data_IF_350733848182
#
_entry.id   IF_350733848182
#
_cell.length_a   1.000
_cell.length_b   1.000
_cell.length_c   1.000
_cell.angle_alpha   90.00
_cell.angle_beta   90.00
_cell.angle_gamma   90.00
#
_symmetry.space_group_name_H-M   'P 1'
#
loop_
_entity.id
_entity.type
_entity.pdbx_description
1 polymer ?
#
# COMPACT_ATOMS: atom_id res chain seq x y z
N UNK A 1 17.76 2.56 11.49
CA UNK A 1 16.32 2.12 12.36
C UNK A 1 15.20 2.02 11.39
N UNK A 2 14.66 0.63 11.32
CA UNK A 2 13.86 -0.13 10.48
C UNK A 2 12.48 0.45 10.09
N UNK A 3 12.40 0.99 10.99
CA UNK A 3 10.79 2.37 11.46
C UNK A 3 10.58 3.20 10.20
N UNK A 4 12.25 3.87 10.12
CA UNK A 4 12.66 5.68 9.33
C UNK A 4 12.56 4.83 8.01
N UNK A 5 13.19 3.94 7.42
CA UNK A 5 13.14 3.47 6.54
C UNK A 5 11.45 2.80 5.87
N UNK A 6 10.89 2.18 6.41
CA UNK A 6 9.42 2.16 6.60
C UNK A 6 8.43 3.39 6.29
N UNK A 7 8.50 3.77 7.20
CA UNK A 7 7.73 5.35 7.25
C UNK A 7 8.16 6.18 5.82
N UNK A 8 9.91 6.46 5.57
CA UNK A 8 10.14 6.97 3.98
C UNK A 8 9.41 5.96 2.75
N UNK A 9 8.76 4.54 3.31
CA UNK A 9 7.74 3.96 1.71
C UNK A 9 7.34 4.36 2.07
N UNK A 10 6.29 4.56 3.31
CA UNK A 10 4.57 5.03 3.91
C UNK A 10 4.74 6.58 2.91
N UNK A 11 6.10 7.55 2.96
CA UNK A 11 5.60 8.62 2.37
C UNK A 11 5.53 8.47 1.23
N UNK A 12 6.06 7.91 0.48
CA UNK A 12 6.75 7.82 -1.16
C UNK A 12 4.83 7.22 -1.49
N UNK A 13 4.45 6.07 -0.74
CA UNK A 13 3.11 5.75 -0.94
C UNK A 13 2.18 6.60 -0.85
N UNK A 14 2.35 7.90 -0.14
CA UNK A 14 1.10 8.91 0.20
C UNK A 14 1.64 9.74 -1.03
N UNK A 15 2.45 10.48 -1.77
CA UNK A 15 2.85 11.08 -2.43
C UNK A 15 2.64 10.27 -3.86
N UNK A 16 2.17 9.01 -3.96
CA UNK A 16 2.09 8.79 -5.20
C UNK A 16 3.09 8.73 -6.08
N UNK A 17 4.37 8.33 -5.46
CA UNK A 17 5.66 8.45 -6.19
C UNK A 17 5.97 6.63 -6.37
N UNK A 18 5.34 6.17 -7.81
CA UNK A 18 6.18 4.37 -7.67
C UNK A 18 7.39 4.88 -7.61
N UNK A 19 8.18 5.34 -8.77
CA UNK A 19 9.44 5.46 -9.34
C UNK A 19 10.41 5.69 -7.69
N UNK A 20 10.10 6.60 -6.68
CA UNK A 20 10.44 6.32 -5.40
C UNK A 20 10.29 5.13 -4.39
N UNK A 21 9.13 4.87 -4.61
CA UNK A 21 8.97 3.79 -3.98
C UNK A 21 9.96 2.36 -4.20
N UNK A 22 10.26 2.41 -5.77
CA UNK A 22 11.06 0.73 -6.26
C UNK A 22 12.33 1.30 -6.01
N UNK A 23 12.47 2.62 -6.08
CA UNK A 23 14.01 2.77 -5.45
C UNK A 23 14.30 2.33 -4.01
N UNK A 24 13.77 2.44 -3.46
CA UNK A 24 13.43 2.00 -1.84
C UNK A 24 13.89 1.17 -1.76
N UNK A 25 12.95 -0.15 -2.75
CA UNK A 25 12.70 -1.70 -2.51
C UNK A 25 14.77 -2.32 -3.21
N UNK A 26 14.76 -3.56 -2.23
CA UNK A 26 15.91 -3.87 -2.93
C UNK A 26 15.61 -4.56 -3.95
N UNK A 27 16.58 -5.52 -4.76
CA UNK A 27 16.36 -5.98 -6.08
C UNK A 27 15.62 -7.09 -5.62
N UNK A 28 15.34 -7.92 -4.58
CA UNK A 28 14.70 -9.19 -4.43
C UNK A 28 13.63 -9.25 -3.70
N UNK A 29 13.22 -7.46 -3.74
CA UNK A 29 12.24 -6.96 -2.89
C UNK A 29 10.51 -7.64 -3.31
N UNK A 30 9.59 -8.17 -2.28
CA UNK A 30 8.86 -9.05 -2.56
C UNK A 30 7.66 -7.98 -1.79
N UNK A 31 5.86 -7.96 -2.49
CA UNK A 31 5.11 -7.57 -1.98
C UNK A 31 3.96 -9.04 -1.19
N UNK A 32 3.68 -8.79 -0.44
CA UNK A 32 3.19 -9.73 -0.12
C UNK A 32 1.50 -8.98 0.02
N UNK A 33 0.41 -9.55 -0.08
CA UNK A 33 -0.93 -8.73 0.10
C UNK A 33 -1.68 -9.54 1.03
N UNK A 34 -3.27 -8.98 1.22
CA UNK A 34 -3.69 -9.47 2.52
C UNK A 34 -4.44 -10.90 2.21
N UNK A 35 -4.35 -11.47 1.12
CA UNK A 35 -4.60 -13.04 1.21
C UNK A 35 -3.35 -14.13 1.09
N UNK A 36 -1.86 -13.10 0.62
CA UNK A 36 -0.82 -14.09 0.93
C UNK A 36 0.23 -14.70 -0.06
N UNK A 37 -0.72 -13.53 -1.19
CA UNK A 37 -0.13 -13.45 -2.93
C UNK A 37 1.06 -12.72 -2.56
N UNK A 38 2.22 -13.35 -3.53
CA UNK A 38 3.45 -12.78 -3.15
C UNK A 38 3.78 -12.38 -4.49
N UNK A 39 4.54 -10.93 -4.59
CA UNK A 39 4.61 -10.25 -6.33
C UNK A 39 6.33 -10.06 -6.08
N UNK A 40 6.29 -9.94 -7.48
CA UNK A 40 7.67 -9.58 -7.73
C UNK A 40 8.06 -7.88 -7.88
N UNK A 41 9.14 -7.58 -8.10
CA UNK A 41 9.52 -5.55 -8.24
C UNK A 41 8.51 -5.19 -9.93
N UNK A 42 8.86 -6.36 -10.93
CA UNK A 42 8.17 -5.76 -12.03
C UNK A 42 6.60 -6.00 -12.05
N UNK A 43 5.93 -6.54 -11.38
CA UNK A 43 4.48 -6.76 -11.29
C UNK A 43 4.01 -5.62 -10.53
N UNK A 44 5.02 -5.79 -9.23
CA UNK A 44 4.52 -4.22 -8.33
C UNK A 44 4.50 -2.70 -8.76
N UNK A 45 5.20 -2.91 -9.15
CA UNK A 45 5.56 -1.41 -10.18
C UNK A 45 4.18 -1.00 -11.09
N UNK A 46 3.70 -1.87 -12.29
CA UNK A 46 2.60 -2.31 -12.91
C UNK A 46 1.64 -2.13 -12.10
N UNK A 47 1.62 -2.58 -11.30
CA UNK A 47 0.10 -2.84 -9.93
C UNK A 47 0.29 -1.59 -8.82
N UNK A 48 0.77 -0.75 -8.75
CA UNK A 48 1.34 0.40 -7.65
C UNK A 48 0.64 1.24 -8.79
N UNK A 49 0.99 1.10 -9.61
CA UNK A 49 0.51 2.54 -11.03
C UNK A 49 -1.43 2.31 -11.43
N UNK A 50 -1.02 1.05 -11.67
CA UNK A 50 -3.11 0.58 -11.79
C UNK A 50 -3.56 0.94 -10.57
N UNK A 51 -2.85 0.91 -9.54
CA UNK A 51 -3.88 1.31 -8.32
C UNK A 51 -4.32 2.59 -7.62
N UNK A 52 -3.23 3.50 -8.30
CA UNK A 52 -3.80 4.58 -7.87
C UNK A 52 -4.78 5.43 -9.16
N UNK A 53 -4.04 4.58 -10.58
CA UNK A 53 -5.28 4.83 -11.06
C UNK A 53 -6.62 4.82 -10.98
N UNK A 54 -7.01 3.74 -10.27
CA UNK A 54 -8.55 3.14 -9.74
C UNK A 54 -8.69 3.84 -8.27
N UNK A 55 -7.65 4.45 -7.35
CA UNK A 55 -7.75 5.22 -6.45
C UNK A 55 -7.03 6.56 -6.31
N UNK A 56 -7.14 7.44 -6.67
CA UNK A 56 -6.27 8.17 -7.33
C UNK A 56 -5.88 9.42 -5.70
N UNK A 57 -6.69 9.26 -4.84
CA UNK A 57 -6.44 9.96 -3.43
C UNK A 57 -6.70 9.11 -2.56
N UNK A 58 -5.48 7.53 -2.94
CA UNK A 58 -5.32 6.61 -1.58
C UNK A 58 -4.37 7.63 -0.71
N UNK A 59 -4.52 7.45 0.62
CA UNK A 59 -3.76 7.05 1.26
C UNK A 59 -3.75 6.33 2.37
N UNK A 60 -2.54 6.51 3.44
CA UNK A 60 -2.10 5.33 4.57
C UNK A 60 -1.53 6.28 5.44
N UNK A 61 -2.55 5.96 6.71
CA UNK A 61 -1.77 6.67 8.00
C UNK A 61 -1.26 5.94 9.02
N UNK A 62 -0.34 5.77 9.57
CA UNK A 62 0.62 5.10 10.74
C UNK A 62 -0.03 5.97 11.99
N UNK A 63 -0.81 5.19 12.81
CA UNK A 63 -0.65 5.66 14.26
C UNK A 63 -0.15 5.00 15.25
N UNK A 64 0.83 3.93 14.79
CA UNK A 64 1.49 3.33 15.86
C UNK A 64 2.70 2.20 15.00
N UNK A 65 3.82 2.39 15.56
CA UNK A 65 5.35 1.64 14.54
C UNK A 65 6.20 0.75 15.60
N UNK A 66 6.71 -0.56 15.94
CA UNK A 66 7.18 -1.26 16.55
C UNK A 66 7.99 -1.80 15.63
N UNK A 67 9.59 -1.79 16.07
CA UNK A 67 10.61 -1.96 15.47
C UNK A 67 11.18 -3.44 16.13
N UNK A 68 11.40 -4.45 15.95
CA UNK A 68 11.90 -5.23 15.91
C UNK A 68 12.98 -5.78 15.28
N UNK A 69 14.62 -5.85 14.96
CA UNK A 69 16.16 -6.18 14.33
C UNK A 69 15.44 -5.17 13.52
N UNK A 70 15.67 -5.80 11.65
CA UNK A 70 15.23 -5.86 10.79
C UNK A 70 13.79 -5.22 10.33
N UNK A 71 12.45 -5.93 11.51
CA UNK A 71 11.16 -5.87 11.03
C UNK A 71 10.93 -5.07 11.83
N UNK A 72 9.80 -3.70 10.92
CA UNK A 72 8.48 -2.63 11.47
C UNK A 72 7.17 -3.31 11.64
N UNK A 73 6.52 -3.22 12.07
CA UNK A 73 4.90 -3.20 12.27
C UNK A 73 4.54 -1.97 12.34
N UNK A 74 3.47 -1.71 11.63
CA UNK A 74 2.97 -0.25 11.23
C UNK A 74 1.66 -0.28 11.15
N UNK A 75 1.08 0.21 12.08
CA UNK A 75 -0.18 -0.27 12.33
C UNK A 75 -0.93 1.15 12.09
N UNK A 76 -2.20 1.26 11.07
CA UNK A 76 -2.80 2.29 10.86
C UNK A 76 -4.25 1.98 9.97
N UNK A 77 -4.36 3.05 9.70
CA UNK A 77 -5.67 3.26 8.39
C UNK A 77 -5.36 3.74 7.02
N UNK A 78 -5.89 2.86 5.87
CA UNK A 78 -5.98 3.44 5.03
C UNK A 78 -7.07 3.52 4.19
N UNK A 79 -7.17 4.40 2.93
CA UNK A 79 -8.14 4.73 2.45
C UNK A 79 -8.44 5.26 1.22
N UNK A 80 -9.53 6.12 0.58
CA UNK A 80 -9.69 6.73 -0.57
C UNK A 80 -10.54 6.78 -1.13
N UNK A 81 -10.63 7.27 -2.63
CA UNK A 81 -11.99 7.03 -2.97
C UNK A 81 -12.02 6.22 -4.39
N UNK A 82 -12.45 5.01 -4.43
CA UNK A 82 -12.65 3.98 -5.60
C UNK A 82 -13.33 5.17 -7.28
N UNK A 83 -12.14 5.05 -8.21
CA UNK A 83 -13.00 5.50 -9.71
C UNK A 83 -12.88 4.55 -10.71
N UNK A 84 -14.07 4.80 -11.32
CA UNK A 84 -13.62 3.37 -12.47
C UNK A 84 -13.84 4.19 -14.18
N UNK A 85 -12.69 3.64 -14.65
CA UNK A 85 -12.48 4.14 -15.91
C UNK A 85 -12.23 5.66 -15.87
N UNK A 86 -12.99 6.29 -16.59
CA UNK A 86 -12.80 7.99 -16.84
C UNK A 86 -13.12 8.76 -15.71
N UNK A 87 -13.26 7.70 -14.55
CA UNK A 87 -13.93 8.16 -13.46
C UNK A 87 -14.41 9.60 -12.86
N UNK A 88 -15.21 10.06 -12.31
CA UNK A 88 -15.47 11.29 -11.25
C UNK A 88 -15.35 10.86 -9.99
N UNK A 89 -14.02 11.12 -9.04
CA UNK A 89 -14.47 11.02 -7.57
C UNK A 89 -15.95 11.08 -7.06
N UNK A 90 -16.64 10.00 -6.48
CA UNK A 90 -17.76 10.51 -5.61
C UNK A 90 -18.06 9.78 -4.17
N UNK A 91 -18.38 10.49 -3.53
CA UNK A 91 -18.41 10.49 -1.80
C UNK A 91 -18.63 9.00 -1.49
N UNK A 92 -19.89 8.66 -2.34
CA UNK A 92 -20.22 7.36 -1.95
C UNK A 92 -19.52 6.06 -2.31
N UNK A 93 -18.26 6.55 -3.49
CA UNK A 93 -17.29 5.67 -3.26
C UNK A 93 -16.05 5.78 -2.34
N UNK A 94 -16.20 6.47 -1.30
CA UNK A 94 -15.06 6.77 -0.03
C UNK A 94 -14.75 5.67 0.38
N UNK A 95 -13.93 4.86 0.97
CA UNK A 95 -13.79 3.81 1.91
C UNK A 95 -12.11 4.04 2.44
N UNK A 96 -12.82 3.28 3.76
CA UNK A 96 -11.19 3.63 5.15
C UNK A 96 -11.43 2.32 5.89
N UNK A 97 -10.17 1.64 5.81
CA UNK A 97 -9.90 0.27 6.75
C UNK A 97 -9.08 0.48 7.61
N UNK A 98 -9.19 -0.56 8.67
CA UNK A 98 -7.76 -0.10 9.56
C UNK A 98 -6.98 -1.17 8.53
N UNK A 99 -5.35 -1.36 8.96
CA UNK A 99 -4.97 -1.84 7.93
C UNK A 99 -3.17 -2.54 9.15
N UNK A 100 -2.61 -3.24 9.16
CA UNK A 100 -1.39 -3.85 9.81
C UNK A 100 -0.04 -3.78 8.59
N UNK A 101 1.05 -3.10 8.35
CA UNK A 101 1.56 -3.36 7.46
C UNK A 101 2.99 -3.60 8.11
N UNK A 102 3.45 -4.88 7.41
CA UNK A 102 4.91 -5.69 8.26
C UNK A 102 6.03 -5.37 7.13
N UNK A 103 7.00 -4.51 7.64
CA UNK A 103 8.12 -4.27 6.50
C UNK A 103 9.60 -5.14 7.34
N UNK A 104 9.82 -5.65 6.33
CA UNK A 104 11.51 -6.18 6.56
C UNK A 104 12.61 -5.40 5.73
N UNK A 105 13.85 -4.85 6.14
CA UNK A 105 14.56 -4.35 5.54
C UNK A 105 15.25 -4.62 5.83
N UNK A 106 16.73 -4.14 4.80
CA UNK A 106 17.80 -4.76 4.26
C UNK A 106 19.00 -3.44 3.92
N UNK A 107 19.76 -2.69 4.19
CA UNK A 107 20.54 -1.91 4.03
C UNK A 107 20.03 -0.97 3.21
N UNK A 108 19.19 -0.39 4.38
CA UNK A 108 18.17 0.97 4.39
C UNK A 108 17.27 0.59 3.12
N UNK A 109 16.87 -0.64 2.70
CA UNK A 109 15.79 -0.37 1.54
C UNK A 109 14.40 -1.41 2.02
N UNK A 110 13.88 -1.64 1.61
CA UNK A 110 12.76 -2.53 1.76
C UNK A 110 12.81 -3.64 1.36
N UNK A 111 12.69 -4.57 2.04
CA UNK A 111 13.03 -5.69 1.02
C UNK A 111 11.63 -6.97 1.00
N UNK A 112 10.77 -6.85 1.86
CA UNK A 112 9.33 -7.24 1.64
C UNK A 112 8.56 -6.56 2.19
N UNK A 113 7.27 -5.50 1.91
CA UNK A 113 6.00 -5.12 1.97
C UNK A 113 4.83 -5.99 2.58
N UNK A 114 4.25 -6.31 3.62
CA UNK A 114 3.01 -7.32 3.66
C UNK A 114 2.26 -6.44 4.31
N UNK A 115 0.78 -6.67 3.70
CA UNK A 115 -0.39 -5.34 4.45
C UNK A 115 -1.23 -7.02 4.64
N UNK A 116 -1.88 -6.49 5.94
CA UNK A 116 -2.72 -7.14 6.85
C UNK A 116 -3.75 -6.21 6.64
N UNK A 117 -4.94 -6.57 6.18
CA UNK A 117 -6.24 -5.38 5.82
C UNK A 117 -7.52 -6.11 5.43
N UNK A 118 -9.01 -5.73 5.54
CA UNK A 118 -10.16 -6.19 5.53
C UNK A 118 -10.27 -5.13 3.89
N UNK A 119 -10.46 -6.04 2.73
CA UNK A 119 -10.43 -5.48 1.53
C UNK A 119 -12.29 -5.07 0.74
N UNK A 120 -13.10 -5.38 1.99
CA UNK A 120 -14.26 -6.04 1.75
C UNK A 120 -14.90 -4.09 1.56
N UNK A 121 -14.56 -3.13 2.24
CA UNK A 121 -14.85 -1.82 1.90
C UNK A 121 -14.55 -1.58 0.47
N UNK A 122 -13.40 -1.74 0.16
CA UNK A 122 -13.18 -0.88 -1.38
C UNK A 122 -13.93 -2.32 -2.40
N UNK A 123 -14.13 -3.55 -2.06
CA UNK A 123 -14.61 -4.53 -3.09
C UNK A 123 -16.03 -4.75 -3.47
N UNK A 124 -16.61 -4.29 -2.02
CA UNK A 124 -18.26 -3.95 -1.88
C UNK A 124 -18.28 -2.59 -3.09
N UNK A 125 -17.63 -1.72 -2.90
CA UNK A 125 -17.77 -0.67 -3.84
C UNK A 125 -17.76 -0.67 -5.40
N UNK A 126 -16.26 -1.57 -5.80
CA UNK A 126 -16.02 -2.24 -7.22
C UNK A 126 -16.99 -3.00 -7.43
N UNK A 127 -18.12 -3.98 -6.77
CA UNK A 127 -19.07 -4.88 -7.29
C UNK A 127 -20.07 -4.08 -7.49
N UNK A 128 -20.42 -3.14 -7.02
CA UNK A 128 -21.68 -1.91 -7.52
C UNK A 128 -21.53 -1.23 -8.98
N UNK A 129 -19.98 -0.62 -8.61
CA UNK A 129 -19.76 -0.14 -9.75
C UNK A 129 -19.77 -0.80 -11.34
N UNK A 130 -19.35 -2.20 -11.52
CA UNK A 130 -19.84 -2.94 -12.30
C UNK A 130 -21.13 -3.56 -12.87
N UNK A 131 -22.27 -3.22 -12.19
CA UNK A 131 -23.50 -3.31 -11.61
C UNK A 131 -24.32 -2.03 -13.23
#
# INVERSE_FOLDING_TARGET
MSSVVARRFVKKINDHDVGGMVALMTADHTFVDSLGERFSRPAIERGWKQYFDMVPNYWVKIDRAFTEGKVSILIGRAGGTYVSGKGVERPENNWETPAVWVARTRDGKVAEWRIYSDNEPVRAIMRKSIS
#
